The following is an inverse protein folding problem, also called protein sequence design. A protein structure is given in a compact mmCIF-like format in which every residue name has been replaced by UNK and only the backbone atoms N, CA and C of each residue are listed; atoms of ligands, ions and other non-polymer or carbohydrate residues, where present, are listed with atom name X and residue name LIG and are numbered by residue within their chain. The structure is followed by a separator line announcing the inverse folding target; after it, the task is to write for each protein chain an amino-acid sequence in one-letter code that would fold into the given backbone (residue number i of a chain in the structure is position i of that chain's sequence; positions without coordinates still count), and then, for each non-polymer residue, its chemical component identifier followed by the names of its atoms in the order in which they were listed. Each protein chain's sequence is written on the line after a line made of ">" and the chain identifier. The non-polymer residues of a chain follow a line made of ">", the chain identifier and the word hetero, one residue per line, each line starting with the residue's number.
data_IF_477383847644
#
_entry.id   IF_477383847644
#
_cell.length_a   1.000
_cell.length_b   1.000
_cell.length_c   1.000
_cell.angle_alpha   90.00
_cell.angle_beta   90.00
_cell.angle_gamma   90.00
#
_symmetry.space_group_name_H-M   'P 1'
#
loop_
_entity.id
_entity.type
_entity.pdbx_description
1 polymer ?
#
# COMPACT_ATOMS: atom_id res chain seq x y z
N UNK A 1 7.31 -14.48 58.61
CA UNK A 1 8.38 -13.39 58.13
C UNK A 1 8.51 -12.53 57.13
N UNK A 2 8.34 -12.26 56.52
CA UNK A 2 7.93 -11.83 55.14
C UNK A 2 8.97 -11.43 53.97
N UNK A 3 9.56 -11.69 53.00
CA UNK A 3 10.21 -11.37 51.66
C UNK A 3 9.29 -11.06 50.68
N UNK A 4 8.77 -9.66 50.68
CA UNK A 4 8.11 -8.93 49.86
C UNK A 4 9.38 -8.68 48.64
N UNK A 5 8.93 -9.21 47.73
CA UNK A 5 10.00 -8.74 46.21
C UNK A 5 8.95 -7.65 46.00
N UNK A 6 9.43 -6.40 46.21
CA UNK A 6 9.00 -4.94 45.51
C UNK A 6 9.45 -4.59 43.64
N UNK A 7 8.72 -4.95 42.79
CA UNK A 7 9.02 -4.71 41.76
C UNK A 7 9.19 -3.49 41.37
N UNK A 8 9.82 -2.92 40.43
CA UNK A 8 10.41 -1.38 40.66
C UNK A 8 9.66 -1.06 39.77
N UNK A 9 8.96 0.20 39.93
CA UNK A 9 8.30 1.46 39.07
C UNK A 9 9.31 1.65 37.69
N UNK A 10 9.17 1.49 36.88
CA UNK A 10 9.83 2.08 35.70
C UNK A 10 8.88 3.02 35.15
N UNK A 11 9.32 4.71 35.79
CA UNK A 11 8.33 5.66 35.19
C UNK A 11 8.75 6.30 33.54
N UNK A 12 7.48 6.55 33.08
CA UNK A 12 7.57 7.27 31.72
C UNK A 12 8.86 7.86 31.96
N UNK A 13 9.86 8.09 30.58
CA UNK A 13 10.17 9.22 29.93
C UNK A 13 11.03 9.34 28.79
N UNK A 14 10.04 9.38 27.67
CA UNK A 14 10.68 8.97 26.28
C UNK A 14 10.29 10.50 25.73
N UNK A 15 10.83 11.56 26.28
CA UNK A 15 10.78 12.83 25.20
C UNK A 15 11.92 12.55 24.06
N UNK A 16 11.20 12.04 23.04
CA UNK A 16 12.45 11.92 21.71
C UNK A 16 11.59 13.49 20.70
N UNK A 17 11.74 14.41 21.27
CA UNK A 17 11.62 15.19 19.88
C UNK A 17 12.88 15.07 18.60
N UNK A 18 11.74 13.40 18.42
CA UNK A 18 12.84 13.75 16.45
C UNK A 18 12.09 14.80 15.33
N UNK A 19 12.92 15.79 15.05
CA UNK A 19 12.44 16.66 13.98
C UNK A 19 11.69 15.91 12.75
N UNK A 20 11.06 15.72 12.70
CA UNK A 20 10.25 14.82 11.40
C UNK A 20 10.79 15.83 10.74
N UNK A 21 11.75 15.61 9.98
CA UNK A 21 12.04 15.97 8.17
C UNK A 21 10.74 16.13 7.29
N UNK A 22 10.33 17.25 7.61
CA UNK A 22 9.12 17.71 6.79
C UNK A 22 9.16 16.90 5.05
N UNK A 23 8.93 15.74 4.96
CA UNK A 23 8.88 15.39 3.32
C UNK A 23 8.36 16.62 2.59
N UNK A 24 8.44 16.84 1.31
CA UNK A 24 7.63 17.64 0.58
C UNK A 24 6.47 17.15 0.35
N UNK A 25 5.56 17.83 0.23
CA UNK A 25 4.20 17.40 0.14
C UNK A 25 4.05 15.84 -1.49
N UNK A 26 4.27 14.75 -1.37
CA UNK A 26 3.99 14.03 -2.52
C UNK A 26 2.51 14.75 -2.76
N UNK A 27 2.81 14.68 -4.15
CA UNK A 27 1.32 14.63 -5.32
C UNK A 27 0.81 12.73 -4.01
N UNK A 28 -0.95 13.89 -4.23
CA UNK A 28 -1.41 11.93 -3.48
C UNK A 28 -1.60 11.07 -4.73
N UNK A 29 -0.79 11.89 -6.12
CA UNK A 29 -1.12 10.53 -7.23
C UNK A 29 -0.08 10.39 -7.74
N UNK A 30 0.54 8.55 -8.52
CA UNK A 30 1.41 8.93 -9.23
C UNK A 30 1.19 9.41 -10.73
N UNK A 31 2.22 9.83 -11.14
CA UNK A 31 2.27 10.30 -12.13
C UNK A 31 1.68 9.19 -13.82
N UNK A 32 0.54 9.45 -14.40
CA UNK A 32 -0.16 8.48 -15.47
C UNK A 32 1.09 8.48 -16.68
N UNK A 33 1.49 8.06 -17.12
CA UNK A 33 2.20 7.26 -17.83
C UNK A 33 1.91 6.38 -18.96
N UNK A 34 1.96 5.99 -20.46
CA UNK A 34 1.63 5.18 -21.18
C UNK A 34 2.43 4.15 -20.83
N UNK A 35 1.90 2.65 -21.10
CA UNK A 35 3.10 1.80 -20.64
C UNK A 35 4.42 1.14 -21.97
N UNK A 36 3.85 1.56 -23.07
CA UNK A 36 4.98 1.27 -23.55
C UNK A 36 6.18 2.29 -23.84
N UNK A 37 5.91 3.40 -23.29
CA UNK A 37 6.96 4.00 -23.16
C UNK A 37 7.84 3.34 -21.29
N UNK A 38 6.88 3.00 -20.80
CA UNK A 38 8.18 2.04 -19.54
C UNK A 38 8.31 0.77 -20.19
N UNK A 39 8.30 0.78 -21.48
CA UNK A 39 8.75 -0.66 -21.88
C UNK A 39 7.57 -2.33 -21.72
N UNK A 40 6.02 -1.75 -21.46
CA UNK A 40 5.18 -2.65 -20.93
C UNK A 40 4.30 -2.85 -22.86
N UNK A 41 4.12 -4.27 -22.60
CA UNK A 41 3.20 -4.13 -23.85
C UNK A 41 1.42 -4.00 -23.11
N UNK A 42 1.29 -3.04 -24.34
CA UNK A 42 -0.25 -2.32 -24.21
C UNK A 42 -0.66 -3.73 -24.47
N UNK A 43 -1.07 -4.59 -25.16
CA UNK A 43 -1.50 -5.49 -25.58
C UNK A 43 -2.03 -6.91 -25.02
N UNK A 44 -0.72 -7.03 -23.83
CA UNK A 44 -0.62 -7.86 -22.85
C UNK A 44 -1.92 -7.57 -21.59
N UNK A 45 -1.80 -5.98 -21.30
CA UNK A 45 -2.71 -5.41 -20.05
C UNK A 45 -4.23 -5.59 -21.02
N UNK A 46 -4.17 -5.52 -21.84
CA UNK A 46 -5.90 -5.25 -22.84
C UNK A 46 -6.42 -7.00 -22.62
N UNK A 47 -5.41 -7.77 -23.02
CA UNK A 47 -5.96 -9.11 -22.54
C UNK A 47 -6.35 -9.64 -21.36
N UNK A 48 -5.37 -9.45 -20.21
CA UNK A 48 -5.70 -9.32 -19.12
C UNK A 48 -7.43 -8.53 -18.57
N UNK A 49 -7.53 -7.27 -19.08
CA UNK A 49 -8.40 -7.04 -19.04
C UNK A 49 -10.03 -7.39 -19.12
N UNK A 50 -9.81 -8.52 -20.49
CA UNK A 50 -10.52 -8.80 -21.19
C UNK A 50 -10.45 -9.97 -20.88
N UNK A 51 -9.78 -10.88 -20.26
CA UNK A 51 -9.39 -12.09 -20.01
C UNK A 51 -10.26 -12.03 -18.07
N UNK A 52 -10.66 -11.15 -17.37
CA UNK A 52 -11.03 -10.69 -16.01
C UNK A 52 -12.43 -10.20 -17.06
N UNK A 53 -13.03 -9.77 -17.67
CA UNK A 53 -14.65 -9.02 -18.13
C UNK A 53 -14.52 -10.86 -18.77
N UNK A 54 -14.03 -11.55 -19.09
CA UNK A 54 -14.28 -13.15 -19.51
C UNK A 54 -14.67 -13.96 -18.44
N UNK A 55 -14.63 -13.62 -17.46
CA UNK A 55 -14.52 -14.60 -16.33
C UNK A 55 -13.64 -15.49 -15.48
N UNK A 56 -12.60 -15.20 -16.09
CA UNK A 56 -11.30 -16.18 -15.83
C UNK A 56 -11.26 -15.50 -14.52
N UNK A 57 -11.38 -14.48 -13.80
CA UNK A 57 -11.05 -13.80 -12.47
C UNK A 57 -12.20 -13.29 -12.32
N UNK A 58 -13.01 -13.95 -11.88
CA UNK A 58 -14.72 -13.09 -11.36
C UNK A 58 -14.97 -11.99 -10.16
N UNK A 59 -13.66 -12.51 -9.41
CA UNK A 59 -13.55 -11.39 -8.51
C UNK A 59 -13.01 -10.49 -8.11
N UNK A 60 -12.28 -10.61 -9.18
CA UNK A 60 -11.39 -9.17 -9.21
C UNK A 60 -12.23 -8.18 -9.59
N UNK A 61 -12.03 -6.74 -8.74
CA UNK A 61 -12.37 -5.77 -8.74
C UNK A 61 -11.70 -4.79 -9.18
N UNK A 62 -10.32 -4.85 -9.45
CA UNK A 62 -9.55 -3.79 -9.61
C UNK A 62 -7.77 -4.38 -9.99
N UNK A 63 -7.37 -3.80 -10.97
CA UNK A 63 -6.12 -4.16 -11.80
C UNK A 63 -5.36 -2.56 -11.61
N UNK A 64 -4.21 -2.58 -11.05
CA UNK A 64 -3.16 -1.23 -10.95
C UNK A 64 -1.96 -1.77 -11.29
N UNK A 65 -1.03 -1.19 -11.99
CA UNK A 65 0.32 -1.45 -12.60
C UNK A 65 1.01 -0.40 -12.63
N UNK A 66 1.99 -0.17 -11.28
CA UNK A 66 2.84 0.88 -11.22
C UNK A 66 4.28 0.75 -11.74
N UNK A 67 4.70 1.46 -13.06
CA UNK A 67 6.07 0.93 -13.32
C UNK A 67 7.05 1.86 -13.21
N UNK A 68 8.57 2.14 -12.69
CA UNK A 68 9.17 3.28 -12.53
C UNK A 68 9.30 4.60 -12.26
N UNK A 69 8.00 4.22 -11.09
CA UNK A 69 7.08 5.42 -10.25
C UNK A 69 5.81 6.02 -11.21
N UNK A 70 5.50 5.73 -12.49
CA UNK A 70 4.50 5.87 -13.12
C UNK A 70 3.18 5.14 -12.95
N UNK A 71 2.18 5.11 -12.67
CA UNK A 71 0.89 4.83 -13.29
C UNK A 71 0.79 4.23 -14.53
N UNK A 72 0.74 3.42 -15.03
CA UNK A 72 0.75 2.56 -16.28
C UNK A 72 -0.60 1.90 -16.86
N UNK A 73 -0.77 1.32 -15.77
CA UNK A 73 -2.72 0.53 -16.07
C UNK A 73 -3.26 0.57 -14.67
N UNK A 74 -4.54 1.06 -14.92
CA UNK A 74 -5.47 1.25 -13.54
C UNK A 74 -6.73 0.93 -14.80
N UNK A 75 -7.60 -0.29 -14.28
CA UNK A 75 -8.52 -1.00 -14.46
C UNK A 75 -9.46 -1.14 -13.27
N UNK A 76 -10.96 -0.84 -13.47
CA UNK A 76 -11.62 -1.50 -12.49
C UNK A 76 -12.58 -2.43 -13.22
N UNK A 77 -13.36 -3.16 -12.22
CA UNK A 77 -14.42 -4.64 -12.83
C UNK A 77 -15.50 -4.16 -11.51
N UNK A 78 -16.61 -4.93 -12.00
CA UNK A 78 -17.61 -5.93 -10.78
C UNK A 78 -18.33 -4.63 -10.43
N UNK A 79 -18.25 -3.35 -10.89
CA UNK A 79 -18.70 -1.84 -10.21
C UNK A 79 -18.04 -1.56 -9.62
N UNK A 80 -17.01 -1.19 -9.20
CA UNK A 80 -15.83 -1.01 -8.23
C UNK A 80 -15.39 -0.02 -9.14
N UNK A 81 -15.16 1.05 -8.45
CA UNK A 81 -14.59 2.28 -9.02
C UNK A 81 -13.17 2.91 -8.13
N UNK A 82 -12.39 3.95 -8.46
CA UNK A 82 -11.14 4.45 -7.55
C UNK A 82 -11.55 4.83 -6.32
N UNK A 83 -12.70 5.28 -5.66
CA UNK A 83 -13.08 5.64 -4.49
C UNK A 83 -13.49 4.38 -3.84
N UNK A 84 -13.61 3.18 -4.12
CA UNK A 84 -14.10 1.86 -3.97
C UNK A 84 -13.65 1.63 -2.39
N UNK A 85 -14.12 1.29 -1.46
CA UNK A 85 -13.31 0.69 -0.21
C UNK A 85 -13.19 -0.72 -0.38
N UNK A 86 -12.22 -1.11 -0.20
CA UNK A 86 -11.98 -3.04 0.38
C UNK A 86 -11.36 -3.04 1.46
N UNK A 87 -12.15 -4.23 1.98
CA UNK A 87 -11.36 -5.12 3.16
C UNK A 87 -10.00 -5.53 2.84
N UNK A 88 -9.07 -5.03 3.32
CA UNK A 88 -7.48 -5.44 2.63
C UNK A 88 -7.35 -6.41 3.95
N UNK A 89 -7.43 -7.13 5.31
CA UNK A 89 -7.10 -8.17 5.85
C UNK A 89 -6.08 -7.96 6.30
N UNK A 90 -5.23 -9.05 5.78
CA UNK A 90 -3.90 -8.90 6.16
C UNK A 90 -2.62 -8.44 5.50
N UNK A 91 -3.50 -7.57 4.67
CA UNK A 91 -2.52 -6.03 4.37
C UNK A 91 -1.97 -4.83 5.26
N UNK A 92 -2.66 -5.03 6.04
CA UNK A 92 -2.08 -4.58 7.41
C UNK A 92 -0.63 -4.73 8.15
N UNK A 93 -0.60 -5.66 7.98
CA UNK A 93 0.43 -6.85 8.26
C UNK A 93 1.99 -6.05 7.66
N UNK A 94 2.04 -5.77 6.41
CA UNK A 94 3.14 -5.25 5.72
C UNK A 94 2.90 -4.16 5.97
N UNK A 95 2.39 -2.89 6.13
CA UNK A 95 1.83 -1.49 6.77
C UNK A 95 2.32 -1.72 8.24
N UNK A 96 2.62 -2.13 9.12
CA UNK A 96 2.98 -2.35 10.26
C UNK A 96 4.31 -2.60 10.61
N UNK A 97 4.35 -3.77 9.61
CA UNK A 97 6.04 -4.34 8.98
C UNK A 97 6.77 -2.81 8.96
N UNK A 98 6.70 -2.00 7.81
CA UNK A 98 7.04 -0.95 6.99
C UNK A 98 7.31 0.56 8.40
N UNK A 99 6.22 0.28 9.30
CA UNK A 99 6.38 1.40 10.20
C UNK A 99 7.04 1.15 11.79
N UNK A 100 7.38 -0.31 11.50
CA UNK A 100 8.30 -0.90 12.33
C UNK A 100 9.82 -0.80 11.84
N UNK A 101 9.94 -0.75 10.57
CA UNK A 101 11.45 -0.96 10.21
C UNK A 101 11.70 0.60 10.09
N UNK A 102 10.88 1.85 10.00
CA UNK A 102 10.95 2.93 9.74
C UNK A 102 11.33 3.39 11.30
N UNK A 103 11.29 2.93 12.34
CA UNK A 103 10.87 3.86 14.11
C UNK A 103 12.48 2.95 14.67
N UNK A 104 13.13 1.54 13.60
CA UNK A 104 14.50 1.34 13.97
C UNK A 104 15.39 1.63 13.17
#
# INVERSE_FOLDING_TARGET
>A
MSLLIRLPLFAALLLASGSAASAPPASDDWPVADPASHGLDASKLSALDAAIKGGQAPDTTSVLVVHRGALVHEAYFNGADRSSLHNTRSLTKSVTAMLVGAAI
#
